data_IF_320802179090
#
_entry.id   IF_320802179090
#
_cell.length_a   1.000
_cell.length_b   1.000
_cell.length_c   1.000
_cell.angle_alpha   90.00
_cell.angle_beta   90.00
_cell.angle_gamma   90.00
#
_symmetry.space_group_name_H-M   'P 1'
#
loop_
_entity.id
_entity.type
_entity.pdbx_description
1 polymer ?
#
# COMPACT_ATOMS: atom_id res chain seq x y z
N UNK A 1 -4.58 -3.94 14.06
CA UNK A 1 -3.91 -4.38 13.13
C UNK A 1 -2.46 -4.58 13.79
N UNK A 2 -1.77 -5.81 13.04
CA UNK A 2 -0.29 -6.48 13.33
C UNK A 2 0.49 -5.42 12.64
N UNK A 3 2.21 -5.38 13.24
CA UNK A 3 3.26 -4.90 12.32
C UNK A 3 2.88 -4.95 11.45
N UNK A 4 3.58 -4.75 10.03
CA UNK A 4 4.41 -5.70 8.87
C UNK A 4 5.91 -5.14 8.62
N UNK A 5 6.20 -6.00 8.49
CA UNK A 5 7.87 -6.19 8.10
C UNK A 5 7.58 -6.49 5.92
N UNK A 6 8.04 -5.97 5.71
CA UNK A 6 8.06 -6.15 4.41
C UNK A 6 9.33 -5.75 3.43
N UNK A 7 9.88 -6.99 1.93
CA UNK A 7 10.79 -6.71 1.49
C UNK A 7 10.05 -6.42 -0.25
N UNK A 8 9.89 -5.56 -0.61
CA UNK A 8 9.30 -5.06 -1.70
C UNK A 8 10.87 -5.16 -2.98
N UNK A 9 10.48 -5.94 -3.87
CA UNK A 9 10.80 -5.40 -5.36
C UNK A 9 10.87 -5.35 -6.23
N UNK A 10 11.13 -4.85 -7.32
CA UNK A 10 10.78 -4.40 -8.30
C UNK A 10 12.16 -4.45 -9.18
N UNK A 11 12.34 -4.43 -10.73
CA UNK A 11 13.31 -4.40 -11.44
C UNK A 11 14.37 -3.70 -11.23
N UNK A 12 14.31 -2.24 -11.21
CA UNK A 12 14.78 -1.51 -10.63
C UNK A 12 15.08 -0.90 -9.34
N UNK A 13 14.36 -1.61 -8.37
CA UNK A 13 14.17 -0.85 -7.45
C UNK A 13 14.18 -2.02 -6.17
N UNK A 14 14.68 -2.23 -4.53
CA UNK A 14 13.96 -2.56 -3.77
C UNK A 14 14.05 -1.88 -2.51
N UNK A 15 13.80 -2.37 -1.30
CA UNK A 15 13.25 -2.18 -0.03
C UNK A 15 13.22 -2.89 1.27
N UNK A 16 13.46 -2.63 2.45
CA UNK A 16 12.65 -3.31 3.59
C UNK A 16 12.31 -1.67 3.99
N UNK A 17 10.70 -2.55 4.19
CA UNK A 17 9.95 -1.06 4.92
C UNK A 17 9.00 -2.11 6.32
N UNK A 18 9.62 -1.09 7.10
CA UNK A 18 8.55 -1.83 8.73
C UNK A 18 7.33 -0.53 9.01
N UNK A 19 6.52 -1.11 9.30
CA UNK A 19 5.46 -0.13 9.64
C UNK A 19 4.64 -1.29 11.00
N UNK A 20 4.57 -0.24 12.17
CA UNK A 20 4.37 -0.81 13.62
C UNK A 20 2.69 -0.61 13.66
N UNK A 21 2.47 -1.53 14.40
CA UNK A 21 1.10 -1.78 14.23
C UNK A 21 -0.15 -0.99 14.62
N UNK A 22 -0.97 -1.22 14.12
CA UNK A 22 -1.95 0.48 14.16
C UNK A 22 -2.50 0.60 15.18
N UNK A 23 -2.79 2.16 15.82
CA UNK A 23 -3.50 2.15 17.33
C UNK A 23 -4.32 2.88 17.29
N UNK A 24 -5.38 3.43 18.08
CA UNK A 24 -6.58 4.33 18.02
C UNK A 24 -5.94 5.93 17.45
N UNK A 25 -4.26 5.93 18.12
CA UNK A 25 -3.96 7.12 17.60
C UNK A 25 -3.96 7.17 15.81
N UNK A 26 -3.49 5.79 15.36
CA UNK A 26 -3.28 5.82 13.79
C UNK A 26 -4.63 6.16 12.95
N UNK A 27 -5.81 5.53 13.33
CA UNK A 27 -7.02 5.51 12.81
C UNK A 27 -7.43 6.62 12.93
N UNK A 28 -7.92 7.25 11.91
CA UNK A 28 -8.73 8.59 12.11
C UNK A 28 -10.80 8.15 11.79
N UNK A 29 -11.32 9.00 12.34
CA UNK A 29 -12.53 8.97 11.98
C UNK A 29 -13.32 8.87 10.56
N UNK A 30 -12.76 8.85 9.62
CA UNK A 30 -12.74 8.42 8.36
C UNK A 30 -11.94 7.61 7.48
N UNK A 31 -11.72 6.79 8.09
CA UNK A 31 -10.88 5.48 7.43
C UNK A 31 -9.73 5.70 7.18
N UNK A 32 -9.09 7.33 7.56
CA UNK A 32 -7.92 7.15 6.83
C UNK A 32 -6.59 6.38 8.10
N UNK A 33 -5.70 5.60 6.97
CA UNK A 33 -4.81 5.18 8.16
C UNK A 33 -3.12 5.68 8.06
N UNK A 34 -3.38 6.31 8.56
CA UNK A 34 -1.72 7.34 9.01
C UNK A 34 -0.75 6.83 9.76
N UNK A 35 0.30 6.04 9.47
CA UNK A 35 1.77 5.52 9.71
C UNK A 35 2.70 6.23 9.68
N UNK A 36 3.74 5.82 10.73
CA UNK A 36 4.86 6.26 10.47
C UNK A 36 5.87 5.05 9.37
N UNK A 37 6.37 4.68 8.17
CA UNK A 37 7.33 3.69 7.70
C UNK A 37 8.51 4.30 7.98
N UNK A 38 9.36 2.91 8.22
CA UNK A 38 10.71 3.12 8.12
C UNK A 38 11.15 2.46 7.13
N UNK A 39 11.65 3.00 6.38
CA UNK A 39 12.00 2.42 4.82
C UNK A 39 13.75 2.08 4.88
N UNK A 40 14.03 1.46 4.56
CA UNK A 40 15.68 0.93 4.39
C UNK A 40 15.81 0.52 2.81
N UNK A 41 15.88 1.51 1.77
CA UNK A 41 16.61 0.90 0.45
C UNK A 41 17.64 0.31 0.26
N UNK A 42 17.30 -1.20 -0.25
CA UNK A 42 18.37 -1.67 -0.46
C UNK A 42 18.78 -2.03 -2.45
N UNK A 43 19.71 -2.82 -2.61
CA UNK A 43 19.70 -3.13 -4.26
C UNK A 43 18.83 -4.09 -4.64
N UNK A 44 18.25 -4.00 -5.98
CA UNK A 44 17.63 -5.14 -5.90
C UNK A 44 18.54 -6.79 -6.04
N UNK A 45 19.15 -6.87 -6.58
CA UNK A 45 20.29 -8.25 -6.19
C UNK A 45 20.32 -8.75 -4.92
N UNK A 46 19.88 -7.51 -4.04
CA UNK A 46 20.35 -7.81 -2.10
C UNK A 46 18.85 -8.39 -1.43
N UNK A 47 17.87 -8.46 -2.43
CA UNK A 47 16.71 -8.76 -1.69
C UNK A 47 16.52 -10.14 -1.37
N UNK A 48 16.89 -11.05 -1.88
CA UNK A 48 17.05 -12.61 -1.50
C UNK A 48 17.80 -12.84 -0.89
N UNK A 49 19.48 -11.72 -0.25
CA UNK A 49 19.96 -11.87 0.76
C UNK A 49 19.24 -11.41 2.22
N UNK A 50 18.38 -10.12 2.08
CA UNK A 50 17.33 -9.51 2.99
C UNK A 50 16.65 -10.64 3.46
N UNK A 51 15.75 -11.51 2.99
CA UNK A 51 15.16 -12.42 3.14
C UNK A 51 15.93 -12.86 3.96
N UNK A 52 17.14 -13.75 3.33
CA UNK A 52 18.21 -14.83 4.29
C UNK A 52 18.23 -14.10 5.39
N UNK A 53 18.50 -13.58 5.60
CA UNK A 53 18.72 -12.25 7.14
C UNK A 53 17.40 -12.73 7.89
N UNK A 54 16.71 -12.10 8.05
CA UNK A 54 15.34 -12.08 8.45
C UNK A 54 14.95 -13.47 9.05
N UNK A 55 15.39 -14.25 7.54
CA UNK A 55 14.91 -15.93 8.12
C UNK A 55 15.94 -16.52 9.31
N UNK A 56 17.06 -15.96 9.61
CA UNK A 56 18.87 -16.04 10.17
C UNK A 56 18.07 -15.57 11.87
N UNK A 57 17.17 -14.47 11.76
CA UNK A 57 16.73 -13.76 12.65
C UNK A 57 15.61 -14.18 13.29
N UNK A 58 14.98 -15.71 12.49
CA UNK A 58 13.65 -16.52 13.16
C UNK A 58 12.62 -15.97 12.15
N UNK A 59 12.68 -14.97 11.90
CA UNK A 59 11.25 -14.70 10.80
C UNK A 59 10.57 -15.12 10.01
N UNK A 60 9.75 -15.87 9.97
CA UNK A 60 8.70 -16.38 9.23
C UNK A 60 7.82 -15.92 7.86
N UNK A 61 8.73 -16.18 6.81
CA UNK A 61 7.53 -15.24 5.53
C UNK A 61 6.08 -15.61 5.01
N UNK A 62 5.09 -15.26 5.60
CA UNK A 62 3.26 -15.01 5.98
C UNK A 62 2.86 -14.99 4.65
N UNK A 63 3.81 -14.47 3.63
CA UNK A 63 2.75 -14.46 2.33
C UNK A 63 3.47 -13.54 1.25
N UNK A 64 3.70 -14.09 -0.20
CA UNK A 64 4.00 -13.57 -1.21
C UNK A 64 2.48 -12.43 -1.83
N UNK A 65 3.33 -10.92 -1.58
CA UNK A 65 2.19 -10.07 -2.66
C UNK A 65 2.70 -10.02 -4.25
N UNK A 66 2.04 -10.69 -5.47
CA UNK A 66 2.52 -10.28 -6.57
C UNK A 66 1.56 -9.50 -7.05
N UNK A 67 1.76 -8.63 -7.39
CA UNK A 67 1.66 -7.10 -8.08
C UNK A 67 1.94 -6.59 -9.16
N UNK A 68 0.95 -6.39 -10.00
CA UNK A 68 1.14 -5.59 -11.02
C UNK A 68 0.27 -4.08 -10.92
N UNK A 69 0.86 -3.27 -11.29
CA UNK A 69 0.39 -1.49 -10.92
C UNK A 69 0.67 -0.66 -12.54
N UNK A 70 -0.36 -0.03 -12.31
CA UNK A 70 -0.41 0.75 -13.91
C UNK A 70 -0.48 2.40 -12.44
N UNK A 71 0.00 3.07 -12.90
CA UNK A 71 -0.41 4.50 -12.42
C UNK A 71 -0.54 5.48 -13.10
N UNK A 72 -1.83 6.05 -12.88
CA UNK A 72 -2.29 7.51 -13.79
C UNK A 72 -1.77 8.50 -12.73
N UNK A 73 -1.95 10.04 -13.42
CA UNK A 73 -1.50 11.23 -12.52
C UNK A 73 -2.30 12.26 -13.68
N UNK A 74 -3.15 13.42 -12.86
CA UNK A 74 -3.44 14.01 -14.24
C UNK A 74 -2.73 15.62 -13.54
N UNK A 75 -3.04 16.25 -14.55
CA UNK A 75 -2.40 17.88 -14.24
C UNK A 75 -3.57 18.44 -13.47
N UNK A 76 -4.54 18.21 -13.61
CA UNK A 76 -5.42 19.16 -12.89
C UNK A 76 -5.15 18.89 -10.94
N UNK A 77 -4.79 17.50 -10.83
CA UNK A 77 -4.45 17.09 -9.46
C UNK A 77 -3.50 16.43 -9.51
N UNK A 78 -1.92 17.29 -9.39
CA UNK A 78 -0.74 17.07 -9.43
C UNK A 78 -0.36 16.08 -7.75
N UNK A 79 -0.85 16.31 -6.85
CA UNK A 79 -0.40 15.66 -5.99
C UNK A 79 -1.48 14.48 -5.66
N UNK A 80 -1.93 13.86 -6.82
CA UNK A 80 -2.83 12.66 -6.65
C UNK A 80 -2.53 11.81 -8.03
N UNK A 81 -2.51 10.08 -7.20
CA UNK A 81 -2.52 9.11 -8.40
C UNK A 81 -3.75 8.20 -7.84
N UNK A 82 -3.90 7.71 -9.42
CA UNK A 82 -4.78 7.17 -9.55
C UNK A 82 -3.98 5.41 -9.74
N UNK A 83 -3.91 4.58 -9.01
CA UNK A 83 -3.74 2.95 -9.37
C UNK A 83 -4.13 2.16 -9.90
N UNK A 84 -4.40 1.42 -10.47
CA UNK A 84 -4.98 -0.13 -10.75
C UNK A 84 -3.74 -1.24 -10.36
N UNK A 85 -4.31 -1.79 -9.68
CA UNK A 85 -3.42 -3.04 -8.82
C UNK A 85 -4.12 -4.27 -9.47
N UNK A 86 -3.53 -5.05 -10.11
CA UNK A 86 -3.93 -6.36 -10.65
C UNK A 86 -3.12 -7.16 -9.37
N UNK A 87 -3.89 -7.99 -8.64
CA UNK A 87 -3.23 -8.83 -7.45
C UNK A 87 -3.24 -10.23 -8.16
N UNK A 88 -1.77 -10.95 -8.27
CA UNK A 88 -1.59 -12.40 -8.26
C UNK A 88 -3.09 -13.25 -7.77
N UNK A 89 -4.24 -13.96 -8.32
CA UNK A 89 -4.91 -14.88 -7.09
C UNK A 89 -6.14 -14.23 -6.69
N UNK A 90 -6.09 -12.54 -6.81
CA UNK A 90 -6.57 -11.92 -5.67
C UNK A 90 -7.97 -10.76 -6.18
N UNK A 91 -7.22 -10.48 -7.62
CA UNK A 91 -7.65 -9.59 -8.48
C UNK A 91 -7.32 -8.66 -9.07
N UNK A 92 -8.61 -7.43 -9.06
CA UNK A 92 -7.96 -6.19 -9.58
C UNK A 92 -8.80 -5.32 -8.92
N UNK A 93 -7.97 -4.28 -8.53
CA UNK A 93 -8.19 -3.08 -7.07
C UNK A 93 -7.77 -1.81 -7.81
N UNK A 94 -8.46 -0.48 -7.53
CA UNK A 94 -8.51 0.77 -7.40
C UNK A 94 -7.66 1.61 -6.00
N UNK A 95 -6.66 2.20 -6.07
CA UNK A 95 -6.42 2.87 -5.47
C UNK A 95 -6.45 4.58 -5.29
N UNK A 96 -6.74 4.76 -5.01
CA UNK A 96 -6.73 6.79 -5.09
C UNK A 96 -5.79 7.10 -3.70
N UNK A 97 -4.92 7.95 -4.24
CA UNK A 97 -3.47 8.53 -3.45
C UNK A 97 -3.66 9.76 -3.47
N UNK A 98 -3.45 10.84 -2.59
CA UNK A 98 -3.70 11.83 -1.88
C UNK A 98 -2.26 12.69 -1.13
N UNK A 99 -1.13 13.27 -1.82
CA UNK A 99 -0.21 13.40 -1.07
C UNK A 99 -0.80 14.86 -0.40
N UNK A 100 -1.19 15.14 0.73
CA UNK A 100 -1.55 16.53 1.17
C UNK A 100 -1.28 16.37 3.21
N UNK A 101 -0.60 17.83 3.53
CA UNK A 101 -0.61 17.62 4.54
C UNK A 101 -2.17 18.42 5.41
N UNK A 102 -2.89 18.28 4.72
CA UNK A 102 -4.70 18.70 5.22
C UNK A 102 -5.51 17.98 4.87
N UNK A 103 -5.86 16.71 5.85
CA UNK A 103 -6.68 15.71 5.68
C UNK A 103 -8.19 15.90 5.09
N UNK A 104 -8.63 17.21 5.85
CA UNK A 104 -9.94 17.30 5.00
C UNK A 104 -9.80 17.69 3.51
N UNK A 105 -9.06 17.97 3.04
CA UNK A 105 -8.81 18.63 1.25
C UNK A 105 -8.16 17.34 1.10
N UNK A 106 -7.65 16.44 1.38
CA UNK A 106 -7.18 15.19 1.23
C UNK A 106 -8.90 14.51 0.77
N UNK A 107 -9.43 14.19 1.60
CA UNK A 107 -10.66 13.61 1.50
C UNK A 107 -11.62 14.06 0.72
N UNK A 108 -11.80 15.30 0.65
CA UNK A 108 -12.59 16.14 -0.36
C UNK A 108 -12.07 15.98 -1.89
N UNK A 109 -11.02 15.72 -2.22
CA UNK A 109 -9.89 15.16 -3.56
C UNK A 109 -10.46 14.25 -3.93
N UNK A 110 -9.90 12.98 -3.01
CA UNK A 110 -10.72 11.59 -2.93
C UNK A 110 -11.94 11.41 -3.34
N UNK A 111 -12.41 11.87 -2.68
CA UNK A 111 -14.58 11.83 -2.80
C UNK A 111 -14.62 12.93 -4.20
N UNK A 112 -13.93 13.54 -4.82
CA UNK A 112 -14.27 14.33 -6.52
C UNK A 112 -13.33 13.08 -7.33
N UNK A 113 -12.63 12.94 -7.22
CA UNK A 113 -12.00 12.01 -7.86
C UNK A 113 -12.87 10.58 -8.57
N UNK A 114 -13.23 10.16 -7.17
CA UNK A 114 -14.08 9.20 -6.99
C UNK A 114 -15.22 9.11 -7.78
N UNK A 115 -15.97 9.72 -7.71
CA UNK A 115 -17.03 10.69 -8.20
C UNK A 115 -17.42 10.67 -9.82
N UNK A 116 -15.50 11.50 -10.59
CA UNK A 116 -15.55 11.39 -11.51
C UNK A 116 -14.88 10.42 -12.15
N UNK A 117 -14.51 9.06 -11.51
CA UNK A 117 -13.85 7.96 -12.40
C UNK A 117 -15.38 6.89 -12.23
N UNK A 118 -16.53 7.33 -11.53
CA UNK A 118 -17.28 6.26 -11.54
C UNK A 118 -17.23 5.11 -10.25
N UNK A 119 -16.22 5.48 -9.26
CA UNK A 119 -15.85 4.71 -8.26
C UNK A 119 -16.82 4.17 -6.92
N UNK A 120 -17.50 5.09 -7.26
CA UNK A 120 -18.62 5.43 -5.99
C UNK A 120 -19.45 4.21 -6.00
N UNK A 121 -19.85 3.42 -6.86
CA UNK A 121 -20.79 2.29 -6.92
C UNK A 121 -19.89 0.87 -6.86
N UNK A 122 -18.70 1.02 -6.54
CA UNK A 122 -17.72 0.17 -6.72
C UNK A 122 -17.55 -0.41 -4.82
N UNK A 123 -17.24 -2.12 -4.69
CA UNK A 123 -17.35 -2.07 -3.50
C UNK A 123 -16.03 -1.32 -2.50
N UNK A 124 -15.82 -0.73 -1.39
CA UNK A 124 -15.03 -0.42 -0.36
C UNK A 124 -14.03 -1.51 0.18
N UNK A 125 -12.69 -1.73 -0.39
CA UNK A 125 -11.54 -2.74 0.22
C UNK A 125 -11.02 -2.22 1.37
N UNK A 126 -11.44 -2.38 2.79
CA UNK A 126 -10.42 -1.74 3.51
C UNK A 126 -9.21 -2.94 4.27
N UNK A 127 -9.63 -4.07 3.69
CA UNK A 127 -8.36 -5.10 4.09
C UNK A 127 -6.58 -4.63 3.06
N UNK A 128 -6.25 -4.73 3.89
CA UNK A 128 -4.48 -4.88 2.86
C UNK A 128 -4.33 -6.15 2.27
N UNK A 129 -3.57 -6.14 1.03
CA UNK A 129 -3.58 -7.19 0.10
C UNK A 129 -2.89 -8.06 0.74
N UNK A 130 -2.05 -8.04 1.27
CA UNK A 130 -1.42 -9.17 2.52
C UNK A 130 -2.85 -9.64 3.16
N UNK A 131 -3.46 -9.16 3.36
CA UNK A 131 -4.46 -10.20 4.44
C UNK A 131 -5.56 -10.89 3.16
N UNK A 132 -5.93 -10.29 2.34
CA UNK A 132 -6.58 -10.90 1.30
C UNK A 132 -6.08 -11.64 0.43
N UNK A 133 -4.59 -12.17 0.22
CA UNK A 133 -3.89 -13.05 -0.10
C UNK A 133 -3.67 -14.14 0.90
N UNK A 134 -3.99 -14.14 1.82
CA UNK A 134 -3.76 -14.96 2.72
C UNK A 134 -5.53 -15.85 2.86
N UNK A 135 -6.26 -15.23 2.46
CA UNK A 135 -7.54 -16.07 2.80
C UNK A 135 -8.19 -14.76 3.98
N UNK A 136 -8.11 -13.79 4.71
CA UNK A 136 -8.63 -13.74 5.07
C UNK A 136 -9.66 -12.14 5.26
#
# INVERSE_FOLDING_TARGET
TVECLRIRQRDSFAEVTYKPATTAATHTENNVIIKPETNLPIQPKDAATAKQLLANLGMVQLVEVNKYRRSFQSSDFPQTTVAIDEIKDAGTFVEVEVLSDDEASALMTISGIEAKLGLNSMEIVTRPYRDICMGY
#
